data_IF_524725604833
#
_entry.id   IF_524725604833
#
_cell.length_a   1.000
_cell.length_b   1.000
_cell.length_c   1.000
_cell.angle_alpha   90.00
_cell.angle_beta   90.00
_cell.angle_gamma   90.00
#
_symmetry.space_group_name_H-M   'P 1'
#
loop_
_entity.id
_entity.type
_entity.pdbx_description
1 polymer ?
#
# COMPACT_ATOMS: atom_id res chain seq x y z
N UNK A 1 1.09 -11.49 -24.44
CA UNK A 1 0.99 -9.83 -23.91
C UNK A 1 2.25 -9.62 -23.40
N UNK A 2 3.83 -9.59 -23.74
CA UNK A 2 4.34 -8.75 -22.60
C UNK A 2 4.11 -7.36 -22.28
N UNK A 3 3.95 -7.03 -21.22
CA UNK A 3 3.60 -5.63 -21.01
C UNK A 3 2.79 -5.46 -19.91
N UNK A 4 1.50 -6.04 -19.90
CA UNK A 4 0.81 -5.74 -18.56
C UNK A 4 1.60 -5.07 -17.60
N UNK A 5 2.07 -6.58 -16.58
CA UNK A 5 2.61 -6.69 -15.45
C UNK A 5 3.95 -5.25 -14.80
N UNK A 6 4.98 -4.72 -16.06
CA UNK A 6 5.88 -3.80 -15.91
C UNK A 6 5.05 -2.28 -15.73
N UNK A 7 4.45 -1.96 -17.03
CA UNK A 7 3.84 -0.58 -17.05
C UNK A 7 2.98 -0.32 -15.94
N UNK A 8 2.41 -1.61 -15.57
CA UNK A 8 1.23 -0.94 -14.41
C UNK A 8 1.42 -0.51 -13.10
N UNK A 9 3.03 -0.71 -12.43
CA UNK A 9 2.98 -0.44 -11.26
C UNK A 9 4.02 0.79 -11.28
N UNK A 10 4.36 1.14 -12.31
CA UNK A 10 5.18 2.94 -12.32
C UNK A 10 4.42 3.80 -12.27
N UNK A 11 2.85 3.77 -12.02
CA UNK A 11 2.40 5.12 -12.43
C UNK A 11 1.13 5.38 -11.13
N UNK A 12 0.91 3.71 -10.56
CA UNK A 12 0.34 4.06 -9.58
C UNK A 12 0.65 4.43 -8.12
N UNK A 13 0.07 5.60 -7.47
CA UNK A 13 0.23 6.56 -6.38
C UNK A 13 0.00 5.42 -5.29
N UNK A 14 0.40 5.87 -4.06
CA UNK A 14 0.59 5.27 -3.13
C UNK A 14 -1.32 4.83 -2.59
N UNK A 15 -2.04 5.78 -2.90
CA UNK A 15 -3.31 5.60 -2.99
C UNK A 15 -4.23 4.40 -3.41
N UNK A 16 -3.74 4.42 -4.40
CA UNK A 16 -4.22 3.65 -5.93
C UNK A 16 -3.68 2.35 -5.49
N UNK A 17 -3.08 1.79 -5.14
CA UNK A 17 -1.90 1.10 -4.63
C UNK A 17 -2.89 0.36 -3.47
N UNK A 18 -3.01 1.30 -2.25
CA UNK A 18 -3.87 1.09 -1.56
C UNK A 18 -5.45 0.75 -1.41
N UNK A 19 -5.78 1.21 -2.89
CA UNK A 19 -7.84 0.52 -2.93
C UNK A 19 -7.37 -0.62 -4.11
N UNK A 20 -6.64 -0.95 -4.66
CA UNK A 20 -6.44 -2.59 -5.05
C UNK A 20 -6.53 -3.76 -3.88
N UNK A 21 -6.11 -3.15 -2.84
CA UNK A 21 -6.09 -4.32 -1.82
C UNK A 21 -8.16 -3.94 -0.95
N UNK A 22 -8.91 -4.69 -1.23
CA UNK A 22 -10.32 -4.85 -1.04
C UNK A 22 -10.41 -4.54 0.25
N UNK A 23 -9.71 -5.41 1.56
CA UNK A 23 -9.76 -5.09 2.47
C UNK A 23 -9.46 -3.80 3.08
N UNK A 24 -8.49 -3.24 2.64
CA UNK A 24 -7.97 -1.66 3.06
C UNK A 24 -9.05 -0.81 2.87
N UNK A 25 -10.33 -1.20 2.16
CA UNK A 25 -11.03 -0.41 1.94
C UNK A 25 -11.74 0.31 2.68
N UNK A 26 -12.26 -0.55 4.07
CA UNK A 26 -12.93 0.13 5.09
C UNK A 26 -12.24 1.04 6.33
N UNK A 27 -10.81 1.15 5.59
CA UNK A 27 -9.82 1.77 6.85
C UNK A 27 -9.18 2.94 6.36
N UNK A 28 -9.04 3.19 4.75
CA UNK A 28 -8.48 4.10 3.56
C UNK A 28 -9.54 5.73 4.18
N UNK A 29 -8.28 6.72 4.90
CA UNK A 29 -9.08 8.03 5.10
C UNK A 29 -8.86 7.81 6.56
N UNK A 30 -8.96 6.75 7.18
CA UNK A 30 -9.26 6.92 8.96
C UNK A 30 -7.69 7.07 9.54
N UNK A 31 -6.72 7.04 8.54
CA UNK A 31 -5.39 6.65 9.36
C UNK A 31 -5.68 8.89 9.94
N UNK A 32 -4.04 8.57 11.23
CA UNK A 32 -3.99 9.99 11.59
C UNK A 32 -3.71 11.60 11.03
N UNK A 33 -2.52 10.65 10.05
CA UNK A 33 -2.31 11.81 8.88
C UNK A 33 -3.05 11.59 7.73
N UNK A 34 -3.39 12.37 6.79
CA UNK A 34 -3.70 12.53 5.31
C UNK A 34 -2.93 12.31 4.43
N UNK A 35 -1.48 12.26 4.68
CA UNK A 35 -0.55 11.89 3.96
C UNK A 35 0.24 10.83 3.88
N UNK A 36 -0.67 9.81 4.77
CA UNK A 36 -0.27 8.18 5.77
C UNK A 36 0.47 7.49 4.09
N UNK A 37 1.38 7.16 3.93
CA UNK A 37 1.66 6.15 2.92
C UNK A 37 1.85 4.68 3.55
N UNK A 38 1.55 4.27 4.77
CA UNK A 38 1.23 3.35 5.36
C UNK A 38 2.15 2.46 5.45
N UNK A 39 3.21 2.91 5.63
CA UNK A 39 4.63 2.10 6.09
C UNK A 39 4.77 1.73 7.27
N UNK A 40 5.27 3.55 7.98
CA UNK A 40 5.94 3.22 9.60
C UNK A 40 5.40 4.44 10.29
N UNK A 41 4.46 5.22 9.77
CA UNK A 41 3.76 6.36 10.29
C UNK A 41 3.35 5.71 11.57
N UNK A 42 3.20 6.72 12.85
CA UNK A 42 2.36 6.07 13.97
C UNK A 42 0.69 6.55 14.04
N UNK A 43 0.15 5.95 14.22
CA UNK A 43 -1.38 6.01 13.91
C UNK A 43 -2.11 5.79 12.47
N UNK A 44 -0.92 4.90 11.63
CA UNK A 44 -1.71 4.31 10.39
C UNK A 44 -2.56 3.44 10.84
N UNK A 45 -3.91 3.35 10.35
CA UNK A 45 -4.85 2.90 10.79
C UNK A 45 -4.80 1.21 9.82
N UNK A 46 -4.13 0.91 8.76
CA UNK A 46 -4.01 0.11 8.31
C UNK A 46 -2.73 -0.64 8.83
N UNK A 47 -2.18 -0.13 9.87
CA UNK A 47 -0.93 -1.33 10.66
C UNK A 47 -2.01 -1.35 12.00
N UNK A 48 -2.61 -0.26 12.65
CA UNK A 48 -3.76 -0.60 13.87
C UNK A 48 -4.84 -1.84 13.30
N UNK A 49 -5.39 -1.81 12.18
CA UNK A 49 -6.36 -3.06 11.72
C UNK A 49 -5.50 -4.85 11.55
N UNK A 50 -3.93 -4.41 11.02
CA UNK A 50 -3.43 -6.15 10.87
C UNK A 50 -2.85 -5.97 12.63
N UNK A 51 -2.60 -5.14 13.51
CA UNK A 51 -2.42 -5.45 15.01
C UNK A 51 -3.60 -6.37 15.51
N UNK A 52 -5.17 -5.71 15.05
CA UNK A 52 -6.10 -6.27 16.30
C UNK A 52 -6.90 -7.38 14.88
N UNK A 53 -6.16 -7.83 13.79
CA UNK A 53 -6.49 -8.49 13.24
C UNK A 53 -7.74 -8.43 12.32
N UNK A 54 -8.31 -7.58 12.08
CA UNK A 54 -9.11 -6.95 10.91
C UNK A 54 -8.51 -7.11 9.45
N UNK A 55 -7.07 -6.94 9.56
CA UNK A 55 -6.37 -7.28 8.56
C UNK A 55 -5.38 -7.94 8.42
N UNK A 56 -5.67 -9.10 7.46
CA UNK A 56 -4.64 -9.83 8.13
C UNK A 56 -3.21 -9.62 7.63
N UNK A 57 -2.08 -10.19 8.43
CA UNK A 57 -1.01 -9.04 8.34
C UNK A 57 -0.17 -9.57 7.09
N UNK A 58 -0.18 -10.52 6.44
CA UNK A 58 0.43 -11.10 5.12
C UNK A 58 0.11 -10.22 3.92
N UNK A 59 -0.99 -9.61 4.16
CA UNK A 59 -1.98 -8.74 3.04
C UNK A 59 -1.18 -6.94 3.14
N UNK A 60 -0.68 -6.58 4.43
CA UNK A 60 -0.26 -5.43 4.88
C UNK A 60 1.29 -5.83 4.51
N UNK A 61 1.99 -6.54 4.66
CA UNK A 61 3.42 -6.69 4.35
C UNK A 61 3.54 -6.84 2.53
N UNK A 62 2.70 -7.49 1.90
CA UNK A 62 2.56 -7.27 0.55
C UNK A 62 2.55 -6.02 0.07
N UNK A 63 1.73 -4.92 0.40
CA UNK A 63 1.41 -3.98 0.22
C UNK A 63 2.64 -3.18 0.41
N UNK A 64 3.55 -3.14 1.57
CA UNK A 64 4.56 -2.35 1.96
C UNK A 64 5.73 -2.98 1.01
N UNK A 65 5.70 -4.27 0.52
CA UNK A 65 6.80 -5.21 -0.40
C UNK A 65 6.63 -4.46 -1.73
N UNK A 66 5.13 -4.67 -2.37
CA UNK A 66 5.36 -3.67 -3.62
C UNK A 66 5.56 -2.50 -4.04
N UNK A 67 4.92 -1.87 -2.61
CA UNK A 67 5.30 -0.05 -2.45
C UNK A 67 6.61 0.00 -2.61
N UNK A 68 7.68 -0.79 -1.84
CA UNK A 68 9.14 -0.50 -2.22
C UNK A 68 10.05 -0.96 -3.07
N UNK A 69 9.26 -1.86 -3.59
CA UNK A 69 9.15 -2.36 -5.07
C UNK A 69 8.92 -1.18 -6.44
N UNK A 70 8.26 -0.55 -6.22
CA UNK A 70 7.91 0.93 -7.30
C UNK A 70 8.72 1.71 -6.85
N UNK A 71 9.29 2.61 -5.79
CA UNK A 71 10.13 2.99 -5.04
C UNK A 71 11.43 3.03 -6.16
N UNK A 72 12.11 1.52 -6.16
CA UNK A 72 13.48 1.27 -6.38
C UNK A 72 13.02 1.14 -8.07
N UNK A 73 12.00 0.69 -8.47
CA UNK A 73 11.85 0.52 -10.09
C UNK A 73 11.97 2.29 -10.65
N UNK A 74 11.09 3.46 -9.85
CA UNK A 74 11.18 4.73 -10.13
C UNK A 74 12.82 5.39 -10.21
N UNK A 75 13.87 4.64 -9.52
CA UNK A 75 15.06 5.07 -9.18
C UNK A 75 16.34 4.64 -10.44
N UNK A 76 15.86 4.12 -11.39
CA UNK A 76 16.51 3.66 -12.12
C UNK A 76 16.94 3.94 -13.34
N UNK A 77 15.66 4.74 -13.43
CA UNK A 77 15.91 5.65 -14.48
C UNK A 77 16.83 7.08 -14.29
#
# INVERSE_FOLDING_TARGET
SPGLQEFALQHLDVNALAHAFVEFRPFLGQCRFRDCIHETEPGCRLQEAAATGEIEPKRLLLFQTLRRLQKNAAQRL
#
